data_IF_565916263625
#
_entry.id   IF_565916263625
#
_cell.length_a   1.000
_cell.length_b   1.000
_cell.length_c   1.000
_cell.angle_alpha   90.00
_cell.angle_beta   90.00
_cell.angle_gamma   90.00
#
_symmetry.space_group_name_H-M   'P 1'
#
loop_
_entity.id
_entity.type
_entity.pdbx_description
1 polymer ?
#
# COMPACT_ATOMS: atom_id res chain seq x y z
N UNK A 1 -5.36 23.98 -3.01
CA UNK A 1 -5.24 22.71 -2.86
C UNK A 1 -5.30 21.52 -4.35
N UNK A 2 -5.49 21.80 -5.10
CA UNK A 2 -5.06 21.45 -6.40
C UNK A 2 -3.48 21.14 -6.94
N UNK A 3 -2.73 22.80 -7.18
CA UNK A 3 -1.99 22.79 -6.88
C UNK A 3 -0.70 21.86 -6.03
N UNK A 4 -1.10 22.07 -4.50
CA UNK A 4 -0.42 21.13 -3.24
C UNK A 4 -0.52 19.77 -3.67
N UNK A 5 -1.31 19.45 -4.37
CA UNK A 5 -1.31 17.80 -4.63
C UNK A 5 -0.60 17.48 -6.04
N UNK A 6 -0.81 18.06 -7.20
CA UNK A 6 0.37 17.76 -8.14
C UNK A 6 1.47 17.81 -7.79
N UNK A 7 1.74 18.91 -6.74
CA UNK A 7 3.46 18.92 -6.36
C UNK A 7 3.70 17.74 -5.55
N UNK A 8 2.57 17.32 -5.03
CA UNK A 8 2.87 16.07 -4.15
C UNK A 8 3.18 14.93 -4.53
N UNK A 9 2.05 14.76 -5.71
CA UNK A 9 2.20 13.73 -7.34
C UNK A 9 4.00 14.24 -7.68
N UNK A 10 3.90 15.05 -8.11
CA UNK A 10 5.61 15.17 -8.69
C UNK A 10 6.73 14.67 -7.92
N UNK A 11 6.45 15.10 -6.76
CA UNK A 11 7.89 14.61 -5.58
C UNK A 11 7.57 13.26 -5.07
N UNK A 12 6.32 12.74 -4.94
CA UNK A 12 6.01 11.10 -4.72
C UNK A 12 6.45 10.13 -5.36
N UNK A 13 5.45 10.75 -6.49
CA UNK A 13 5.28 9.36 -7.29
C UNK A 13 6.24 9.61 -8.43
N UNK A 14 7.00 10.75 -8.97
CA UNK A 14 7.95 11.05 -9.88
C UNK A 14 8.94 10.22 -10.12
N UNK A 15 9.99 9.31 -10.31
CA UNK A 15 11.33 8.82 -10.62
C UNK A 15 11.33 9.58 -12.05
N UNK A 16 12.58 9.85 -12.12
CA UNK A 16 13.22 10.19 -13.49
C UNK A 16 13.77 9.10 -14.31
N UNK A 17 14.06 7.49 -13.56
CA UNK A 17 14.18 6.82 -14.07
C UNK A 17 13.35 6.16 -15.08
N UNK A 18 13.14 5.43 -16.43
CA UNK A 18 13.13 4.48 -16.86
C UNK A 18 12.00 3.51 -16.51
N UNK A 19 11.00 3.03 -16.06
CA UNK A 19 10.59 2.17 -16.33
C UNK A 19 10.82 0.65 -16.23
N UNK A 20 11.21 -0.63 -15.85
CA UNK A 20 11.45 -1.50 -15.99
C UNK A 20 10.34 -2.25 -15.59
N UNK A 21 11.00 -3.73 -16.50
CA UNK A 21 10.35 -5.03 -16.00
C UNK A 21 10.41 -5.50 -14.51
N UNK A 22 11.82 -5.28 -13.53
CA UNK A 22 12.19 -5.39 -12.01
C UNK A 22 10.88 -4.51 -11.46
N UNK A 23 10.33 -3.54 -11.74
CA UNK A 23 9.45 -2.62 -11.20
C UNK A 23 8.09 -3.35 -10.89
N UNK A 24 7.55 -3.77 -11.86
CA UNK A 24 6.55 -4.84 -12.05
C UNK A 24 7.09 -6.01 -11.66
N UNK A 25 8.21 -6.41 -11.38
CA UNK A 25 8.20 -7.85 -10.34
C UNK A 25 8.11 -7.38 -8.82
N UNK A 26 8.86 -6.56 -8.77
CA UNK A 26 8.44 -6.21 -7.16
C UNK A 26 7.24 -5.99 -6.39
N UNK A 27 6.06 -5.37 -7.87
CA UNK A 27 4.74 -5.08 -7.48
C UNK A 27 3.94 -6.04 -6.82
N UNK A 28 4.37 -7.94 -8.14
CA UNK A 28 4.15 -8.78 -7.57
C UNK A 28 4.28 -9.95 -6.26
N UNK A 29 5.71 -9.59 -6.46
CA UNK A 29 6.53 -10.08 -5.10
C UNK A 29 5.88 -9.40 -4.03
N UNK A 30 5.42 -8.23 -3.34
CA UNK A 30 4.91 -7.69 -2.65
C UNK A 30 3.37 -8.48 -2.11
N UNK A 31 2.53 -8.68 -3.21
CA UNK A 31 1.37 -9.17 -3.05
C UNK A 31 1.67 -10.75 -2.54
N UNK A 32 2.59 -11.58 -3.01
CA UNK A 32 2.70 -13.16 -2.91
C UNK A 32 3.63 -12.75 -1.76
N UNK A 33 4.30 -11.87 -1.01
CA UNK A 33 4.43 -11.37 0.38
C UNK A 33 3.42 -11.58 1.13
N UNK A 34 1.94 -10.55 0.98
CA UNK A 34 0.82 -10.55 1.31
C UNK A 34 -0.10 -11.91 1.34
N UNK A 35 0.54 -13.15 1.01
CA UNK A 35 -0.51 -13.71 0.65
C UNK A 35 0.64 -15.42 1.08
N UNK A 36 1.96 -14.93 1.72
CA UNK A 36 2.46 -16.33 2.60
C UNK A 36 2.28 -15.53 3.58
N UNK A 37 1.86 -14.71 4.27
CA UNK A 37 1.76 -14.16 5.21
C UNK A 37 0.40 -14.48 5.93
N UNK A 38 -1.04 -14.43 5.15
CA UNK A 38 -2.15 -15.21 5.40
C UNK A 38 -1.91 -16.79 5.31
N UNK A 39 -1.26 -17.11 4.25
CA UNK A 39 -0.87 -18.76 4.74
C UNK A 39 -0.48 -19.27 5.91
N UNK A 40 0.78 -18.62 6.28
CA UNK A 40 1.67 -18.60 7.25
C UNK A 40 0.20 -18.90 8.69
N UNK A 41 0.28 -17.60 8.30
CA UNK A 41 -1.31 -17.59 9.91
C UNK A 41 -1.97 -18.76 10.10
N UNK A 42 -2.65 -19.32 8.65
CA UNK A 42 -3.16 -20.06 8.51
C UNK A 42 -3.01 -21.36 9.74
N UNK A 43 -2.37 -21.40 9.18
CA UNK A 43 -1.85 -22.71 10.92
C UNK A 43 -1.94 -22.58 12.15
N UNK A 44 -2.36 -21.22 12.91
CA UNK A 44 -2.16 -20.97 13.50
C UNK A 44 -4.10 -20.69 14.15
N UNK A 45 -4.36 -21.11 13.31
CA UNK A 45 -6.04 -20.74 13.61
C UNK A 45 -7.34 -22.03 14.50
N UNK A 46 -7.95 -21.53 15.26
CA UNK A 46 -9.01 -22.36 15.84
C UNK A 46 -9.33 -23.54 14.31
N UNK A 47 -9.79 -24.35 14.68
CA UNK A 47 -10.49 -25.97 13.65
C UNK A 47 -11.83 -24.91 13.40
N UNK A 48 -12.59 -24.27 13.76
CA UNK A 48 -14.19 -23.22 13.40
C UNK A 48 -13.25 -21.85 12.62
N UNK A 49 -12.18 -21.64 12.44
CA UNK A 49 -11.99 -20.16 11.67
C UNK A 49 -11.12 -20.99 10.31
N UNK A 50 -10.76 -22.00 10.44
CA UNK A 50 -9.77 -22.37 9.33
C UNK A 50 -10.12 -22.46 8.24
N UNK A 51 -11.68 -22.85 8.05
CA UNK A 51 -12.51 -22.83 6.75
C UNK A 51 -12.57 -21.58 5.59
N UNK A 52 -12.73 -20.64 6.87
CA UNK A 52 -12.36 -19.34 6.35
C UNK A 52 -11.66 -18.73 5.91
N UNK A 53 -10.18 -18.77 6.93
CA UNK A 53 -8.97 -18.62 6.79
C UNK A 53 -8.30 -19.35 4.87
N UNK A 54 -8.34 -20.66 4.49
CA UNK A 54 -8.58 -21.05 3.78
C UNK A 54 -9.32 -20.58 2.27
N UNK A 55 -10.63 -20.09 2.52
CA UNK A 55 -11.01 -19.34 1.59
C UNK A 55 -10.82 -18.39 1.32
N UNK A 56 -10.21 -17.19 2.34
CA UNK A 56 -9.44 -16.13 2.05
C UNK A 56 -8.11 -16.43 1.49
N UNK A 57 -7.26 -17.40 1.47
CA UNK A 57 -5.95 -17.66 0.87
C UNK A 57 -6.29 -18.34 -0.40
N UNK A 58 -7.46 -18.87 -0.71
CA UNK A 58 -7.73 -19.48 -2.10
C UNK A 58 -8.23 -18.14 -3.14
N UNK A 59 -9.10 -17.25 -2.49
CA UNK A 59 -9.06 -15.61 -3.16
C UNK A 59 -7.96 -14.95 -3.55
N UNK A 60 -6.81 -15.15 -1.91
CA UNK A 60 -5.94 -14.14 -2.57
C UNK A 60 -5.23 -15.14 -3.71
N UNK A 61 -5.14 -16.16 -3.58
CA UNK A 61 -4.13 -16.97 -4.88
C UNK A 61 -5.15 -16.86 -6.44
N UNK A 62 -6.24 -16.40 -6.33
CA UNK A 62 -6.75 -16.54 -7.54
C UNK A 62 -6.40 -14.72 -7.98
N UNK A 63 -6.35 -14.54 -6.80
CA UNK A 63 -6.72 -12.44 -7.45
C UNK A 63 -4.81 -12.44 -7.91
N UNK A 64 -4.00 -13.09 -7.47
CA UNK A 64 -2.09 -12.91 -7.56
C UNK A 64 -2.08 -13.63 -9.47
N UNK A 65 -3.02 -14.52 -9.63
CA UNK A 65 -3.18 -15.21 -10.73
C UNK A 65 -3.75 -13.97 -11.75
N UNK A 66 -4.44 -13.36 -11.98
CA UNK A 66 -5.23 -12.47 -12.14
C UNK A 66 -4.88 -11.59 -12.34
N UNK A 67 -3.35 -11.08 -11.68
CA UNK A 67 -2.65 -9.71 -11.53
C UNK A 67 -1.57 -10.41 -12.44
N UNK A 68 0.11 -11.87 -12.21
CA UNK A 68 0.23 -11.76 -13.06
C UNK A 68 -0.25 -12.10 -14.94
N UNK A 69 -1.41 -12.61 -15.00
CA UNK A 69 -2.46 -13.02 -16.36
C UNK A 69 -2.29 -11.03 -16.48
N UNK A 70 -2.69 -10.83 -16.22
CA UNK A 70 -3.28 -9.37 -16.13
C UNK A 70 -1.71 -8.40 -16.56
N UNK A 71 -1.04 -8.72 -15.87
CA UNK A 71 0.26 -7.71 -15.84
C UNK A 71 1.56 -8.63 -17.81
N UNK A 72 1.30 -10.05 -17.88
CA UNK A 72 1.29 -10.28 -18.90
C UNK A 72 0.88 -10.06 -20.31
N UNK A 73 -0.37 -10.01 -20.09
CA UNK A 73 -1.36 -8.80 -20.98
C UNK A 73 -0.63 -7.33 -21.19
N UNK A 74 -0.56 -6.70 -20.08
CA UNK A 74 0.22 -5.08 -19.82
C UNK A 74 1.44 -5.01 -20.78
N UNK A 75 2.43 -6.14 -20.62
CA UNK A 75 3.23 -5.98 -21.45
C UNK A 75 3.35 -5.76 -22.96
N UNK A 76 2.39 -6.28 -23.20
CA UNK A 76 2.01 -6.54 -24.49
C UNK A 76 1.26 -4.89 -25.30
N UNK A 77 0.27 -4.49 -24.57
CA UNK A 77 -0.57 -3.38 -24.54
C UNK A 77 -0.42 -2.14 -23.48
N UNK A 78 0.63 -1.59 -22.71
CA UNK A 78 0.61 -0.81 -22.04
C UNK A 78 0.29 1.23 -22.46
N UNK A 79 -0.37 0.96 -23.76
CA UNK A 79 -1.03 2.12 -23.51
C UNK A 79 -2.29 2.77 -23.34
N UNK A 80 -3.06 1.32 -22.71
CA UNK A 80 -4.06 1.53 -22.25
C UNK A 80 -4.79 1.83 -20.79
N UNK A 81 -5.33 3.30 -20.45
CA UNK A 81 -5.40 3.96 -19.25
C UNK A 81 -6.28 2.96 -18.55
N UNK A 82 -7.43 2.57 -19.02
CA UNK A 82 -8.59 1.66 -18.18
C UNK A 82 -8.24 0.47 -17.82
N UNK A 83 -7.12 -0.31 -18.88
CA UNK A 83 -6.31 -1.56 -18.17
C UNK A 83 -5.60 -1.09 -16.93
N UNK A 84 -4.51 0.25 -17.10
CA UNK A 84 -3.85 0.64 -15.76
C UNK A 84 -4.68 1.06 -14.23
N UNK A 85 -5.86 0.80 -14.57
CA UNK A 85 -6.80 0.82 -12.86
C UNK A 85 -6.82 -0.91 -12.35
N UNK A 86 -6.53 -1.72 -12.77
CA UNK A 86 -6.55 -2.64 -12.06
C UNK A 86 -5.55 -3.15 -11.60
N UNK A 87 -4.31 -2.94 -11.54
CA UNK A 87 -2.93 -3.25 -10.88
C UNK A 87 -3.26 -1.91 -9.39
N UNK A 88 -3.63 -0.71 -9.91
CA UNK A 88 -4.20 -0.22 -9.19
C UNK A 88 -4.84 -0.59 -7.81
N UNK A 89 -6.25 -0.84 -8.29
CA UNK A 89 -7.29 -1.55 -7.70
C UNK A 89 -7.26 -2.67 -6.92
N UNK A 90 -6.05 -3.40 -7.85
CA UNK A 90 -5.28 -4.71 -7.17
C UNK A 90 -4.61 -4.48 -5.47
N UNK A 91 -3.81 -3.27 -5.34
CA UNK A 91 -3.38 -3.15 -4.15
C UNK A 91 -4.14 -3.10 -3.22
N UNK A 92 -5.11 -2.31 -3.52
CA UNK A 92 -7.02 -2.17 -2.35
C UNK A 92 -7.70 -3.65 -1.87
N UNK A 93 -7.47 -4.19 -3.03
CA UNK A 93 -8.00 -5.58 -2.78
C UNK A 93 -7.48 -6.33 -2.18
N UNK A 94 -5.95 -6.52 -2.09
CA UNK A 94 -5.38 -7.16 -1.44
C UNK A 94 -5.05 -6.49 0.19
N UNK A 95 -5.04 -5.35 0.38
CA UNK A 95 -4.88 -4.37 1.17
C UNK A 95 -6.19 -4.79 2.40
N UNK A 96 -7.51 -4.94 1.89
CA UNK A 96 -8.54 -5.94 2.14
C UNK A 96 -8.50 -6.75 2.69
N UNK A 97 -8.05 -7.57 1.64
CA UNK A 97 -7.76 -9.51 2.10
C UNK A 97 -6.80 -10.04 3.30
N UNK A 98 -6.31 -9.09 3.24
CA UNK A 98 -5.08 -8.77 4.43
C UNK A 98 -5.70 -8.33 5.53
N UNK A 99 -6.38 -7.21 5.70
CA UNK A 99 -7.34 -6.86 6.85
C UNK A 99 -8.42 -8.13 7.39
N UNK A 100 -9.16 -8.82 6.27
CA UNK A 100 -10.04 -9.85 6.63
C UNK A 100 -9.52 -10.91 6.82
N UNK A 101 -8.16 -11.23 6.34
CA UNK A 101 -7.53 -12.56 6.63
C UNK A 101 -7.03 -12.28 8.25
N UNK A 102 -6.43 -10.92 8.68
CA UNK A 102 -6.14 -10.75 9.96
C UNK A 102 -7.33 -10.24 11.13
N UNK A 103 -8.69 -9.95 10.97
CA UNK A 103 -9.62 -10.31 11.64
C UNK A 103 -10.13 -11.75 12.46
N UNK A 104 -9.98 -12.59 11.41
CA UNK A 104 -10.04 -14.05 11.61
C UNK A 104 -9.13 -14.69 12.47
N UNK A 105 -8.24 -14.25 12.73
CA UNK A 105 -6.94 -14.64 14.33
C UNK A 105 -6.70 -13.75 15.30
N UNK A 106 -7.37 -12.75 14.97
CA UNK A 106 -7.95 -11.43 16.19
C UNK A 106 -8.87 -11.74 17.32
N UNK A 107 -10.19 -12.10 16.87
CA UNK A 107 -11.01 -13.20 17.58
C UNK A 107 -11.91 -13.51 16.92
N UNK A 108 -13.07 -14.29 17.84
CA UNK A 108 -14.11 -15.18 17.46
C UNK A 108 -15.23 -14.31 16.75
N UNK A 109 -15.38 -13.11 16.58
CA UNK A 109 -16.06 -11.76 16.12
C UNK A 109 -15.33 -11.32 15.25
N UNK A 110 -15.00 -11.95 14.19
CA UNK A 110 -14.04 -11.51 12.70
C UNK A 110 -14.44 -10.50 12.10
N UNK A 111 -15.67 -10.28 12.31
CA UNK A 111 -16.60 -9.07 11.44
C UNK A 111 -16.52 -7.63 11.82
N UNK A 112 -16.91 -7.83 13.38
CA UNK A 112 -16.44 -6.58 14.25
C UNK A 112 -15.20 -6.00 14.28
N UNK A 113 -14.19 -6.90 14.39
CA UNK A 113 -13.01 -6.71 13.95
C UNK A 113 -12.69 -6.25 12.54
N UNK A 114 -13.36 -6.98 11.47
CA UNK A 114 -12.85 -6.27 10.34
C UNK A 114 -13.45 -5.23 9.98
N UNK A 115 -13.98 -4.59 10.84
CA UNK A 115 -14.61 -3.19 10.15
C UNK A 115 -13.97 -2.17 11.22
N UNK A 116 -13.61 -2.66 12.61
CA UNK A 116 -12.60 -1.91 13.68
C UNK A 116 -11.40 -1.70 12.46
N UNK A 117 -10.51 -2.70 11.60
CA UNK A 117 -9.44 -2.60 11.05
C UNK A 117 -9.11 -2.02 10.27
N UNK A 118 -11.00 -1.94 8.65
CA UNK A 118 -11.12 -1.12 7.84
C UNK A 118 -11.08 0.31 8.60
N UNK A 119 -11.91 0.83 9.62
CA UNK A 119 -11.69 2.37 10.49
C UNK A 119 -10.34 2.60 10.94
N UNK A 120 -9.56 2.21 11.30
CA UNK A 120 -8.32 2.29 11.50
C UNK A 120 -7.50 2.71 10.01
N UNK A 121 -7.87 2.08 9.53
CA UNK A 121 -6.71 1.94 7.88
C UNK A 121 -7.19 2.99 6.95
N UNK A 122 -8.42 3.98 7.29
CA UNK A 122 -8.93 4.55 6.46
C UNK A 122 -8.32 6.03 7.48
N UNK A 123 -8.91 6.05 8.91
CA UNK A 123 -8.04 7.00 9.42
C UNK A 123 -6.73 7.37 9.22
N UNK A 124 -6.40 6.43 9.58
CA UNK A 124 -4.68 6.57 9.30
C UNK A 124 -4.23 7.07 7.40
N UNK A 125 -4.93 6.47 6.67
CA UNK A 125 -4.55 7.05 5.41
C UNK A 125 -4.47 8.06 5.15
N UNK A 126 -6.10 8.66 5.61
CA UNK A 126 -6.21 10.27 5.65
C UNK A 126 -5.38 11.35 6.43
N UNK A 127 -5.10 10.69 7.13
CA UNK A 127 -3.56 11.51 8.49
C UNK A 127 -2.81 11.54 7.61
N UNK A 128 -2.23 10.07 7.30
CA UNK A 128 -0.99 10.72 6.05
C UNK A 128 -1.17 11.21 5.08
N UNK A 129 -2.68 11.03 4.62
CA UNK A 129 -2.47 12.37 3.50
C UNK A 129 -2.49 13.64 3.48
N UNK A 130 -3.10 14.45 4.78
CA UNK A 130 -3.23 15.45 5.42
C UNK A 130 -1.66 15.77 5.06
N UNK A 131 -0.97 14.81 6.09
CA UNK A 131 0.56 14.92 6.36
C UNK A 131 1.38 15.29 5.50
N UNK A 132 1.15 14.73 4.49
CA UNK A 132 2.42 14.68 3.26
C UNK A 132 1.91 16.03 2.26
N UNK A 133 0.78 16.52 2.16
CA UNK A 133 -0.01 17.39 1.44
C UNK A 133 0.45 19.01 2.68
N UNK A 134 0.30 19.10 3.94
CA UNK A 134 1.46 19.70 5.01
C UNK A 134 2.50 20.10 4.62
N UNK A 135 3.48 18.54 4.46
CA UNK A 135 4.86 18.73 4.17
C UNK A 135 5.27 18.82 2.85
N UNK A 136 4.55 19.09 1.72
CA UNK A 136 4.86 19.70 0.45
C UNK A 136 5.91 20.62 0.48
N UNK A 137 5.37 22.02 1.09
CA UNK A 137 6.48 23.60 0.63
C UNK A 137 7.13 23.08 1.20
N UNK A 138 8.01 22.44 2.45
CA UNK A 138 8.73 22.01 3.05
C UNK A 138 9.72 21.38 2.90
N UNK A 139 9.05 20.03 2.02
CA UNK A 139 10.44 19.13 1.35
C UNK A 139 10.34 19.59 -0.06
N UNK A 140 9.83 20.60 -0.62
CA UNK A 140 10.60 21.33 -1.76
C UNK A 140 12.40 21.53 -1.72
N UNK A 141 12.32 22.85 -0.66
CA UNK A 141 13.27 23.30 -0.04
C UNK A 141 14.50 22.16 -0.10
N UNK A 142 14.05 21.12 0.07
CA UNK A 142 15.11 20.12 0.49
C UNK A 142 16.10 19.86 -1.00
N UNK A 143 16.96 19.23 -0.57
CA UNK A 143 17.63 18.42 -2.11
C UNK A 143 17.09 17.65 -2.49
N UNK A 144 17.25 17.63 -4.06
CA UNK A 144 15.93 16.80 -4.80
C UNK A 144 16.85 15.15 -4.67
N UNK A 145 16.14 13.91 -4.51
CA UNK A 145 16.92 12.91 -4.15
C UNK A 145 15.42 11.98 -3.19
N UNK A 146 15.97 11.18 -2.83
CA UNK A 146 15.31 10.21 -2.43
C UNK A 146 14.59 10.63 -0.39
N UNK A 147 15.87 11.40 -0.10
CA UNK A 147 15.90 11.87 1.03
C UNK A 147 14.35 12.93 1.01
N UNK A 148 13.87 13.90 0.09
CA UNK A 148 12.89 14.45 -0.38
C UNK A 148 11.57 13.49 -0.25
N UNK A 149 11.66 11.87 -1.06
CA UNK A 149 10.66 11.22 -0.97
C UNK A 149 10.14 10.29 0.95
N UNK A 150 11.30 10.27 1.13
CA UNK A 150 11.14 9.76 2.43
C UNK A 150 10.47 10.70 3.71
N UNK A 151 10.72 11.61 3.70
CA UNK A 151 10.06 13.17 4.63
C UNK A 151 8.70 12.89 3.95
N UNK A 152 8.22 12.55 3.29
CA UNK A 152 6.19 12.51 2.89
C UNK A 152 5.83 11.20 3.27
N UNK A 153 6.94 10.63 3.85
CA UNK A 153 6.40 9.07 4.10
C UNK A 153 6.50 8.88 6.17
N UNK A 154 7.10 9.94 6.57
CA UNK A 154 7.61 9.56 7.84
C UNK A 154 6.65 9.18 9.15
N UNK A 155 5.11 9.16 8.58
CA UNK A 155 3.79 8.76 9.41
C UNK A 155 3.66 7.22 9.51
N UNK A 156 3.84 7.03 7.86
CA UNK A 156 3.69 5.42 7.68
C UNK A 156 5.08 4.31 8.49
N UNK A 157 6.78 5.55 8.14
CA UNK A 157 7.94 4.74 8.33
C UNK A 157 7.23 4.69 10.25
N UNK A 158 7.24 5.50 10.79
CA UNK A 158 6.83 5.10 12.52
C UNK A 158 6.31 4.07 12.50
N UNK A 159 5.14 4.03 11.62
CA UNK A 159 4.12 2.44 12.38
C UNK A 159 4.89 1.61 11.73
N UNK A 160 5.37 1.29 10.61
CA UNK A 160 6.36 0.45 10.43
C UNK A 160 7.52 -0.16 11.32
N UNK A 161 7.91 0.57 11.69
CA UNK A 161 9.11 0.83 12.50
C UNK A 161 8.24 0.63 14.08
N UNK A 162 7.45 0.68 14.61
CA UNK A 162 6.41 0.34 15.77
C UNK A 162 5.80 -1.56 15.91
N UNK A 163 5.36 -1.51 14.47
CA UNK A 163 5.06 -3.09 14.12
C UNK A 163 6.20 -3.75 14.16
N UNK A 164 7.27 -3.48 13.48
CA UNK A 164 8.55 -4.46 13.55
C UNK A 164 8.79 -4.64 15.51
N UNK A 165 9.42 -3.53 16.20
CA UNK A 165 9.55 -3.57 17.18
C UNK A 165 8.67 -4.81 18.15
N UNK A 166 7.25 -4.45 18.02
CA UNK A 166 6.67 -5.64 18.89
C UNK A 166 6.53 -6.98 17.76
N UNK A 167 6.55 -7.09 17.05
CA UNK A 167 6.97 -8.46 16.02
C UNK A 167 8.20 -8.98 16.72
N UNK A 168 9.09 -8.44 16.98
CA UNK A 168 10.79 -8.60 17.55
C UNK A 168 10.82 -8.49 19.24
N UNK A 169 9.74 -7.78 20.24
CA UNK A 169 9.25 -8.30 21.33
C UNK A 169 8.65 -9.43 21.65
N UNK A 170 7.73 -9.53 20.59
CA UNK A 170 6.55 -10.88 20.75
C UNK A 170 7.54 -11.86 20.18
N UNK A 171 8.69 -12.42 19.70
CA UNK A 171 9.71 -13.33 19.48
C UNK A 171 10.86 -13.51 20.11
N UNK A 172 10.78 -12.58 20.60
CA UNK A 172 12.41 -12.31 21.78
C UNK A 172 11.85 -12.85 23.27
N UNK A 173 10.50 -12.85 23.76
CA UNK A 173 9.92 -12.84 24.83
C UNK A 173 8.97 -14.34 24.34
N UNK A 174 9.13 -15.01 23.48
CA UNK A 174 8.30 -16.46 23.15
C UNK A 174 7.21 -15.92 23.61
N UNK A 175 6.24 -15.42 22.92
CA UNK A 175 4.86 -14.49 23.35
C UNK A 175 3.96 -15.45 22.25
N UNK A 176 3.14 -16.16 22.68
CA UNK A 176 1.97 -16.99 21.59
C UNK A 176 1.95 -15.97 20.35
N UNK A 177 1.88 -16.77 19.26
CA UNK A 177 1.92 -16.33 18.07
C UNK A 177 0.38 -14.81 17.64
N UNK A 178 -0.23 -15.28 18.81
CA UNK A 178 -1.11 -14.23 18.45
C UNK A 178 -1.05 -12.54 19.26
N UNK A 179 -0.07 -12.69 19.14
CA UNK A 179 0.78 -11.27 20.17
C UNK A 179 1.94 -10.64 18.59
N UNK A 180 1.56 -11.13 17.85
CA UNK A 180 2.88 -10.78 16.50
C UNK A 180 1.58 -10.52 15.46
N UNK A 181 0.29 -10.33 15.69
CA UNK A 181 -0.80 -10.79 14.62
C UNK A 181 -0.54 -9.23 14.35
N UNK A 182 -0.84 -8.11 15.81
CA UNK A 182 -1.12 -6.44 15.49
C UNK A 182 0.06 -5.99 14.99
N UNK A 183 1.01 -6.63 15.02
CA UNK A 183 2.14 -6.20 14.04
C UNK A 183 2.17 -6.34 12.90
N UNK A 184 1.85 -7.20 12.37
CA UNK A 184 1.12 -7.76 10.79
C UNK A 184 0.30 -6.59 10.47
N UNK A 185 -0.88 -6.48 10.76
CA UNK A 185 -2.16 -5.91 10.48
C UNK A 185 -1.26 -4.11 11.10
N UNK A 186 -0.71 -3.59 11.65
CA UNK A 186 -0.30 -2.52 11.80
C UNK A 186 0.88 -2.15 10.56
N UNK A 187 2.04 -3.00 10.26
CA UNK A 187 2.62 -3.19 9.26
C UNK A 187 1.58 -3.10 8.02
N UNK A 188 0.66 -3.92 7.48
CA UNK A 188 0.09 -3.61 6.48
C UNK A 188 -0.90 -2.53 6.55
N UNK A 189 -1.14 -1.83 7.39
CA UNK A 189 -1.50 -0.72 7.46
C UNK A 189 -0.52 0.57 7.04
N UNK A 190 0.51 0.50 7.16
CA UNK A 190 1.70 0.93 7.43
C UNK A 190 2.17 0.99 5.57
N UNK A 191 1.84 0.42 5.34
CA UNK A 191 2.82 -0.44 3.82
C UNK A 191 1.71 -0.02 3.09
N UNK A 192 0.88 0.61 3.00
CA UNK A 192 -0.09 0.40 1.94
C UNK A 192 0.07 2.55 1.01
N UNK A 193 0.45 3.27 1.47
CA UNK A 193 0.96 4.26 1.27
C UNK A 193 1.60 4.40 0.16
N UNK A 194 2.97 3.50 0.90
CA UNK A 194 4.26 3.02 -0.31
C UNK A 194 3.45 1.93 -1.25
N UNK A 195 3.08 1.34 -1.67
CA UNK A 195 2.48 0.14 -2.76
C UNK A 195 1.51 0.78 -3.53
N UNK A 196 0.76 2.21 -3.03
CA UNK A 196 -0.32 2.54 -4.00
C UNK A 196 0.61 3.59 -4.55
N UNK A 197 1.72 4.25 -4.17
CA UNK A 197 2.42 5.26 -5.30
C UNK A 197 3.40 4.17 -5.96
N UNK A 198 4.16 3.55 -5.93
CA UNK A 198 4.48 2.67 -7.00
C UNK A 198 3.89 1.86 -7.79
N UNK A 199 3.00 1.49 -7.16
CA UNK A 199 1.67 1.53 -8.28
C UNK A 199 1.55 2.45 -9.25
N UNK A 200 1.37 3.67 -8.58
CA UNK A 200 0.65 4.75 -9.34
C UNK A 200 1.94 4.95 -10.91
N UNK A 201 2.87 5.17 -10.17
CA UNK A 201 4.31 5.24 -10.87
C UNK A 201 4.15 3.96 -12.12
N UNK A 202 4.48 2.95 -10.95
CA UNK A 202 4.58 2.17 -12.72
C UNK A 202 3.25 1.86 -13.64
N UNK A 203 2.16 1.79 -13.63
CA UNK A 203 1.14 2.27 -13.92
C UNK A 203 0.38 3.02 -14.53
N UNK A 204 0.44 4.25 -14.17
CA UNK A 204 0.07 4.91 -14.69
C UNK A 204 0.87 6.22 -15.08
N UNK A 205 2.12 5.88 -15.04
CA UNK A 205 3.40 6.41 -15.94
C UNK A 205 3.21 8.12 -15.63
N UNK A 206 2.94 8.05 -14.64
CA UNK A 206 2.81 9.74 -13.96
C UNK A 206 4.12 10.37 -14.45
N UNK A 207 3.83 11.29 -15.32
CA UNK A 207 5.38 12.25 -15.95
C UNK A 207 5.07 13.48 -14.88
N UNK A 208 6.43 14.01 -14.42
CA UNK A 208 6.48 15.34 -14.17
C UNK A 208 5.61 16.53 -14.62
N UNK A 209 4.85 16.95 -14.26
CA UNK A 209 3.85 17.99 -14.81
C UNK A 209 4.37 19.38 -14.07
N UNK A 210 4.27 20.75 -15.13
CA UNK A 210 4.73 22.18 -14.61
C UNK A 210 3.45 22.73 -13.57
N UNK A 211 3.59 23.41 -12.63
CA UNK A 211 2.92 23.67 -12.05
C UNK A 211 2.87 25.33 -12.52
N UNK A 212 4.15 25.56 -13.02
CA UNK A 212 4.22 27.28 -13.66
C UNK A 212 2.90 27.52 -14.29
N UNK A 213 1.94 26.65 -15.20
CA UNK A 213 1.36 26.90 -16.17
C UNK A 213 -0.14 26.62 -15.50
N UNK A 214 -0.08 26.84 -13.85
CA UNK A 214 -1.76 26.76 -13.48
C UNK A 214 -1.65 27.99 -13.19
N UNK A 215 -0.87 28.98 -13.08
CA UNK A 215 -0.76 30.82 -12.90
C UNK A 215 -0.76 30.93 -14.26
N UNK A 216 -1.43 31.08 -15.22
CA UNK A 216 -2.12 32.53 -16.09
C UNK A 216 -3.48 31.87 -16.88
N UNK A 217 -4.38 32.57 -16.72
CA UNK A 217 -5.61 33.35 -17.68
C UNK A 217 -6.35 34.33 -16.55
N UNK A 218 -5.54 35.32 -16.08
CA UNK A 218 -6.30 36.56 -15.93
C UNK A 218 -6.08 37.56 -16.73
N UNK A 219 -5.50 38.06 -18.08
CA UNK A 219 -5.20 39.32 -18.68
C UNK A 219 -7.17 38.83 -19.51
N UNK A 220 -7.27 39.98 -18.62
CA UNK A 220 -8.42 40.44 -19.80
C UNK A 220 -8.39 41.75 -20.00
N UNK A 221 -8.33 41.94 -21.14
CA UNK A 221 -7.73 43.17 -21.87
C UNK A 221 -8.64 44.41 -21.48
#
# INVERSE_FOLDING_TARGET
MKEKYIEFLNMAVVDTRPIKNSDFLRSVAIEVIFSLLIFIGSFFIKEESHDMSMLVFRFTIYHILVLVFIFLLFQKFSKSKFLQLVPASSVLISHVELLFGSSIFLGDDYWSIFMILIGLSLIFQLLTFIYQLLIVPKAKTLPSGEFRKTILHVPPLILASLAAILAIIGNLFMLPAIYIIPGIVGLGIACLPYYWLEYARVFTGWKKKSTKNFIYRGEIK
#
